data_IF_181274812177
#
_entry.id   IF_181274812177
#
_cell.length_a   1.000
_cell.length_b   1.000
_cell.length_c   1.000
_cell.angle_alpha   90.00
_cell.angle_beta   90.00
_cell.angle_gamma   90.00
#
_symmetry.space_group_name_H-M   'P 1'
#
loop_
_entity.id
_entity.type
_entity.pdbx_description
1 polymer ?
#
# COMPACT_ATOMS: atom_id res chain seq x y z
N UNK A 1 13.59 -18.10 8.34
CA UNK A 1 12.72 -17.62 7.50
C UNK A 1 11.53 -17.39 8.67
N UNK A 2 11.18 -16.41 9.30
CA UNK A 2 9.65 -16.06 9.86
C UNK A 2 8.28 -16.60 9.39
N UNK A 3 8.16 -17.54 10.60
CA UNK A 3 6.56 -18.20 10.41
C UNK A 3 5.79 -17.26 10.46
N UNK A 4 6.00 -15.97 10.96
CA UNK A 4 4.85 -14.96 11.48
C UNK A 4 4.43 -14.07 9.66
N UNK A 5 3.71 -13.92 9.20
CA UNK A 5 2.70 -13.38 8.25
C UNK A 5 2.15 -12.13 8.63
N UNK A 6 2.50 -11.26 7.91
CA UNK A 6 2.23 -9.61 8.72
C UNK A 6 0.67 -9.49 7.58
N UNK A 7 -0.28 -9.11 8.66
CA UNK A 7 -1.49 -8.67 7.46
C UNK A 7 -2.04 -7.22 7.76
N UNK A 8 -2.24 -6.93 6.27
CA UNK A 8 -2.52 -5.53 6.76
C UNK A 8 -4.12 -5.43 5.67
N UNK A 9 -5.01 -4.45 6.57
CA UNK A 9 -6.33 -4.73 5.50
C UNK A 9 -6.46 -3.02 5.15
N UNK A 10 -6.81 -2.84 3.65
CA UNK A 10 -7.31 -1.33 3.61
C UNK A 10 -8.58 -0.87 3.46
N UNK A 11 -8.67 0.78 3.76
CA UNK A 11 -9.91 1.09 3.97
C UNK A 11 -9.84 2.58 2.92
N UNK A 12 -10.50 1.92 1.63
CA UNK A 12 -10.98 2.86 0.59
C UNK A 12 -11.60 4.41 1.37
N UNK A 13 -11.19 5.64 1.98
CA UNK A 13 -12.15 6.39 3.14
C UNK A 13 -12.82 7.48 2.24
N UNK A 14 -12.21 7.86 0.71
CA UNK A 14 -12.57 8.55 -0.04
C UNK A 14 -12.55 8.05 -1.29
N UNK A 15 -12.99 7.46 -2.39
CA UNK A 15 -13.07 7.10 -3.25
C UNK A 15 -13.45 8.08 -4.55
N UNK A 16 -12.61 7.73 -6.02
CA UNK A 16 -12.87 8.18 -7.44
C UNK A 16 -12.85 9.52 -7.61
N UNK A 17 -12.04 10.38 -6.61
CA UNK A 17 -12.51 11.77 -7.03
C UNK A 17 -11.40 12.69 -7.42
N UNK A 18 -9.78 11.93 -7.59
CA UNK A 18 -8.57 12.26 -8.04
C UNK A 18 -8.79 12.85 -9.07
N UNK A 19 -7.64 14.04 -9.27
CA UNK A 19 -7.85 14.84 -10.97
C UNK A 19 -6.47 14.72 -11.20
N UNK A 20 -5.51 14.03 -10.79
CA UNK A 20 -4.18 13.37 -10.85
C UNK A 20 -4.40 12.17 -12.19
N UNK A 21 -3.28 12.25 -13.11
CA UNK A 21 -3.28 11.77 -14.05
C UNK A 21 -2.53 10.08 -14.06
N UNK A 22 -2.13 10.01 -12.84
CA UNK A 22 -1.46 8.18 -12.98
C UNK A 22 -2.14 7.32 -13.47
N UNK A 23 -1.24 6.51 -14.72
CA UNK A 23 -2.04 5.74 -15.88
C UNK A 23 -2.26 4.53 -15.25
N UNK A 24 -1.96 4.00 -14.13
CA UNK A 24 -2.32 2.82 -13.51
C UNK A 24 -3.47 2.68 -12.30
N UNK A 25 -3.74 4.32 -12.40
CA UNK A 25 -4.84 4.49 -11.20
C UNK A 25 -6.40 4.71 -11.59
N UNK A 26 -7.52 3.83 -10.88
CA UNK A 26 -8.61 3.40 -11.85
C UNK A 26 -9.59 4.79 -10.48
N UNK A 27 -8.97 5.31 -9.93
CA UNK A 27 -9.69 6.78 -9.08
C UNK A 27 -9.31 8.02 -10.24
N UNK A 28 -8.28 8.08 -10.77
CA UNK A 28 -8.32 9.15 -11.30
C UNK A 28 -9.64 9.36 -12.31
N UNK A 29 -10.15 10.70 -12.39
CA UNK A 29 -11.71 11.18 -13.45
C UNK A 29 -11.35 11.16 -14.50
N UNK A 30 -10.02 11.29 -14.97
CA UNK A 30 -9.38 11.11 -16.51
C UNK A 30 -9.83 9.74 -17.73
N UNK A 31 -10.11 9.03 -16.62
CA UNK A 31 -10.03 7.91 -17.03
C UNK A 31 -11.44 6.52 -17.26
N UNK A 32 -12.24 7.58 -16.65
CA UNK A 32 -13.85 7.32 -16.33
C UNK A 32 -14.00 5.50 -15.91
N UNK A 33 -13.03 5.09 -15.41
CA UNK A 33 -13.15 4.08 -14.91
C UNK A 33 -14.15 3.46 -13.98
N UNK A 34 -15.11 2.86 -14.11
CA UNK A 34 -16.16 1.77 -13.41
C UNK A 34 -16.22 1.26 -12.16
N UNK A 35 -16.43 2.53 -11.44
CA UNK A 35 -16.05 2.30 -9.90
C UNK A 35 -16.73 3.06 -9.06
N UNK A 36 -16.70 2.63 -7.87
CA UNK A 36 -18.07 3.05 -7.08
C UNK A 36 -17.18 4.28 -6.67
N UNK A 37 -17.83 5.68 -6.39
CA UNK A 37 -17.55 7.15 -6.66
C UNK A 37 -17.77 7.51 -5.41
N UNK A 38 -17.68 8.58 -4.01
CA UNK A 38 -17.87 8.65 -2.75
C UNK A 38 -16.97 9.89 -2.19
N UNK A 39 -17.30 10.47 -1.28
CA UNK A 39 -16.44 11.79 -0.55
C UNK A 39 -16.04 11.02 0.85
N UNK A 40 -16.22 11.94 1.69
CA UNK A 40 -15.57 10.82 2.91
C UNK A 40 -16.86 9.96 3.37
N UNK A 41 -16.57 8.60 3.50
CA UNK A 41 -17.07 7.34 4.02
C UNK A 41 -17.21 7.72 5.52
N UNK A 42 -18.63 7.56 6.68
CA UNK A 42 -18.77 7.71 7.74
C UNK A 42 -17.85 6.85 8.48
N UNK A 43 -17.65 7.71 9.78
CA UNK A 43 -16.30 7.76 10.77
C UNK A 43 -16.76 5.92 11.31
N UNK A 44 -18.42 6.36 11.64
CA UNK A 44 -19.03 5.30 12.54
C UNK A 44 -18.81 3.62 11.33
N UNK A 45 -18.63 3.90 10.34
CA UNK A 45 -18.85 2.74 9.30
C UNK A 45 -17.20 2.48 9.51
N UNK A 46 -16.37 3.17 9.01
CA UNK A 46 -14.83 2.77 9.22
C UNK A 46 -14.49 2.10 10.17
N UNK A 47 -14.55 2.22 11.80
CA UNK A 47 -14.59 2.07 12.78
C UNK A 47 -14.97 0.83 12.69
N UNK A 48 -16.36 0.29 13.01
CA UNK A 48 -17.08 -0.80 12.64
C UNK A 48 -16.00 -1.99 11.33
N UNK A 49 -15.93 -1.14 10.15
CA UNK A 49 -15.12 -2.24 9.08
C UNK A 49 -13.11 -2.22 9.94
N UNK A 50 -12.23 -1.22 10.81
CA UNK A 50 -11.69 -1.81 11.63
C UNK A 50 -11.42 -2.73 12.51
N UNK A 51 -12.81 -2.70 13.49
CA UNK A 51 -12.91 -4.08 14.38
C UNK A 51 -13.38 -5.19 13.26
N UNK A 52 -13.70 -5.46 12.02
CA UNK A 52 -13.73 -6.17 11.64
C UNK A 52 -12.33 -7.03 10.88
N UNK A 53 -11.51 -5.96 10.21
CA UNK A 53 -9.63 -6.34 9.50
C UNK A 53 -9.26 -6.53 10.77
N UNK A 54 -9.40 -6.67 12.39
CA UNK A 54 -8.88 -6.81 13.51
C UNK A 54 -9.18 -7.98 14.40
N UNK A 55 -10.38 -8.54 13.85
CA UNK A 55 -10.88 -9.63 14.10
C UNK A 55 -10.32 -11.21 12.97
N UNK A 56 -10.20 -10.67 12.26
CA UNK A 56 -9.77 -11.18 10.82
C UNK A 56 -8.14 -11.13 11.09
N UNK A 57 -7.14 -10.52 11.75
CA UNK A 57 -5.89 -10.72 12.08
C UNK A 57 -5.29 -9.58 11.35
N UNK A 58 -5.62 -8.29 10.84
CA UNK A 58 -5.07 -7.91 10.55
C UNK A 58 -4.26 -7.17 11.80
N UNK A 59 -3.16 -6.47 11.32
CA UNK A 59 -2.29 -5.87 11.95
C UNK A 59 -1.84 -3.81 12.30
N UNK A 60 -1.66 -3.83 10.12
CA UNK A 60 -2.06 -2.84 10.03
C UNK A 60 -2.90 -2.55 9.17
N UNK A 61 -4.05 -1.01 9.32
CA UNK A 61 -5.17 -0.47 8.71
C UNK A 61 -4.75 1.03 8.06
N UNK A 62 -4.75 0.83 6.75
CA UNK A 62 -4.91 1.54 5.91
C UNK A 62 -5.61 2.58 5.40
N UNK A 63 -6.01 3.57 6.03
CA UNK A 63 -6.75 4.94 5.42
C UNK A 63 -6.47 5.78 4.41
N UNK A 64 -7.10 5.41 3.21
CA UNK A 64 -6.81 5.61 1.88
C UNK A 64 -7.80 7.25 1.33
N UNK A 65 -7.08 7.96 0.95
CA UNK A 65 -8.35 8.77 0.22
C UNK A 65 -7.69 9.29 -1.61
N UNK A 66 -8.62 9.25 -2.31
CA UNK A 66 -8.17 10.08 -3.92
C UNK A 66 -7.59 11.22 -3.60
N UNK A 67 -6.87 11.66 -4.35
CA UNK A 67 -5.86 12.91 -4.69
C UNK A 67 -4.72 12.85 -4.91
N UNK A 68 -4.25 14.24 -4.99
CA UNK A 68 -2.73 14.31 -5.27
C UNK A 68 -2.28 14.22 -3.53
N UNK A 69 -2.66 15.06 -2.63
CA UNK A 69 -2.13 15.08 -1.24
C UNK A 69 -3.21 15.65 -0.14
N UNK A 70 -2.48 15.76 0.95
CA UNK A 70 -3.39 16.28 2.23
C UNK A 70 -3.93 18.12 2.11
N UNK A 71 -5.00 18.19 2.03
CA UNK A 71 -5.56 19.55 2.40
C UNK A 71 -5.95 19.20 3.60
N UNK A 72 -6.28 20.59 4.00
CA UNK A 72 -6.94 20.67 5.54
C UNK A 72 -8.17 20.25 5.98
N UNK A 73 -8.74 19.87 5.04
CA UNK A 73 -9.87 19.05 5.08
C UNK A 73 -9.92 17.29 4.78
N UNK A 74 -9.15 17.14 4.37
CA UNK A 74 -8.00 14.93 4.69
C UNK A 74 -7.29 15.05 5.66
N UNK A 75 -6.47 16.11 6.70
CA UNK A 75 -5.83 16.15 7.30
C UNK A 75 -6.83 16.09 8.71
N UNK A 76 -7.71 16.86 8.93
CA UNK A 76 -8.80 17.07 9.71
C UNK A 76 -9.78 15.77 9.71
N UNK A 77 -10.22 15.30 8.76
CA UNK A 77 -10.80 14.18 8.40
C UNK A 77 -10.09 12.16 8.65
N UNK A 78 -8.95 12.61 8.67
CA UNK A 78 -7.69 11.11 8.90
C UNK A 78 -7.65 11.32 10.52
N UNK A 79 -7.55 12.80 11.26
CA UNK A 79 -7.26 12.79 12.39
C UNK A 79 -8.61 12.48 13.18
N UNK A 80 -9.56 12.78 12.88
CA UNK A 80 -10.74 12.13 13.52
C UNK A 80 -10.81 10.70 13.38
N UNK A 81 -10.64 10.40 12.11
CA UNK A 81 -10.92 8.91 12.02
C UNK A 81 -9.79 8.02 12.88
N UNK A 82 -8.45 8.38 12.89
CA UNK A 82 -8.16 7.76 13.71
C UNK A 82 -7.91 7.89 15.16
N UNK A 83 -8.48 9.13 15.49
CA UNK A 83 -8.80 8.71 17.05
C UNK A 83 -9.73 8.12 17.51
N UNK A 84 -11.22 7.94 16.07
CA UNK A 84 -12.28 7.60 16.43
C UNK A 84 -11.85 5.59 16.61
N UNK A 85 -11.38 5.15 15.59
CA UNK A 85 -10.32 4.18 15.94
C UNK A 85 -9.83 3.37 17.01
N UNK A 86 -8.77 4.22 17.60
CA UNK A 86 -7.75 4.11 18.59
C UNK A 86 -8.54 4.15 19.64
N UNK A 87 -9.50 4.44 20.03
CA UNK A 87 -10.32 4.45 21.24
C UNK A 87 -11.33 3.14 21.08
N UNK A 88 -11.65 2.55 19.84
CA UNK A 88 -11.84 1.49 19.78
C UNK A 88 -11.84 0.24 19.70
N UNK A 89 -10.46 -0.21 19.01
CA UNK A 89 -9.85 -0.74 18.44
C UNK A 89 -8.08 -0.84 18.59
N UNK A 90 -7.82 -1.24 19.87
CA UNK A 90 -6.66 -1.20 20.51
C UNK A 90 -5.39 -2.59 19.29
N UNK A 91 -4.37 -2.11 19.29
CA UNK A 91 -2.97 -3.12 19.09
C UNK A 91 -3.19 -2.54 17.42
N UNK A 92 -3.99 -1.97 16.67
CA UNK A 92 -4.22 -1.79 14.86
C UNK A 92 -2.90 -0.32 14.76
N UNK A 93 -2.17 -0.58 14.01
CA UNK A 93 -1.31 0.13 13.50
C UNK A 93 -1.59 1.14 12.24
N UNK A 94 -2.35 1.91 12.52
CA UNK A 94 -2.83 3.00 11.25
C UNK A 94 -1.93 3.69 10.29
N UNK A 95 -2.39 3.54 9.44
CA UNK A 95 -1.24 4.02 8.46
C UNK A 95 -2.38 4.86 7.28
N UNK A 96 -1.75 5.85 6.99
CA UNK A 96 -2.31 7.00 6.05
C UNK A 96 -1.71 6.74 4.83
N UNK A 97 -2.93 7.19 3.82
CA UNK A 97 -2.07 6.52 2.53
C UNK A 97 -2.87 8.11 1.60
N UNK A 98 -2.11 9.08 1.71
CA UNK A 98 -3.41 9.96 1.53
C UNK A 98 -2.49 11.05 0.34
N UNK A 99 -1.24 10.59 0.08
CA UNK A 99 -1.03 11.33 -1.12
C UNK A 99 0.72 11.99 -0.29
N UNK A 100 0.58 13.55 -1.25
CA UNK A 100 1.40 14.13 -0.92
C UNK A 100 1.60 14.86 0.08
N UNK A 101 2.44 15.00 1.35
CA UNK A 101 2.21 15.65 2.77
C UNK A 101 3.54 15.94 2.94
N UNK A 102 3.11 17.74 3.37
CA UNK A 102 4.21 18.39 4.32
C UNK A 102 4.29 17.69 5.49
N UNK A 103 5.42 18.34 6.48
CA UNK A 103 6.29 18.33 7.58
C UNK A 103 4.90 18.30 8.59
N UNK A 104 4.30 19.52 8.87
CA UNK A 104 3.56 20.01 9.75
C UNK A 104 2.09 19.51 9.70
N UNK A 105 1.45 18.63 8.11
CA UNK A 105 0.50 18.03 8.22
C UNK A 105 0.67 16.13 8.75
N UNK A 106 2.13 15.87 8.91
CA UNK A 106 2.68 14.60 9.28
C UNK A 106 2.68 14.73 10.84
N UNK A 107 2.91 15.68 11.45
CA UNK A 107 2.82 16.04 13.02
C UNK A 107 1.77 15.86 13.15
N UNK A 108 0.94 16.39 12.61
CA UNK A 108 -0.04 16.83 13.20
C UNK A 108 -1.25 15.17 13.23
N UNK A 109 -1.15 14.53 12.13
CA UNK A 109 -1.63 13.12 12.14
C UNK A 109 -0.73 11.89 13.21
N UNK A 110 0.13 12.43 13.49
CA UNK A 110 1.14 11.63 14.26
C UNK A 110 0.65 11.87 15.50
N UNK A 111 0.38 13.10 16.02
CA UNK A 111 -0.64 13.44 17.13
C UNK A 111 -1.60 13.17 17.71
N UNK A 112 -2.56 12.58 16.39
CA UNK A 112 -3.98 12.18 16.53
C UNK A 112 -3.87 10.61 16.30
N UNK A 113 -2.59 9.61 16.39
CA UNK A 113 -2.52 8.47 16.73
C UNK A 113 -2.60 7.41 15.01
N UNK A 114 -1.94 8.48 14.12
CA UNK A 114 -1.10 7.90 13.47
C UNK A 114 -0.18 7.21 13.47
N UNK A 115 0.20 5.49 13.05
CA UNK A 115 1.92 5.13 13.49
C UNK A 115 2.93 5.37 12.04
N UNK A 116 2.22 5.37 11.01
CA UNK A 116 2.63 5.21 9.76
C UNK A 116 2.45 5.90 8.32
N UNK A 117 2.87 6.21 7.73
CA UNK A 117 2.34 7.13 6.52
C UNK A 117 2.49 6.63 5.18
N UNK A 118 2.32 5.91 4.28
CA UNK A 118 2.41 5.40 3.19
C UNK A 118 2.29 6.32 2.02
N UNK A 119 3.78 6.29 1.34
CA UNK A 119 3.45 7.06 0.31
C UNK A 119 4.74 6.00 -0.87
N UNK A 120 4.27 5.59 -2.29
CA UNK A 120 4.90 4.90 -3.04
C UNK A 120 5.57 5.94 -3.80
N UNK A 121 6.98 5.01 -4.55
CA UNK A 121 7.48 5.87 -5.54
C UNK A 121 7.27 5.39 -6.85
N UNK A 122 6.18 4.40 -6.66
CA UNK A 122 5.41 4.03 -8.11
C UNK A 122 5.67 3.44 -9.25
N UNK A 123 6.89 3.88 -9.56
CA UNK A 123 8.06 3.28 -10.64
C UNK A 123 9.32 4.11 -10.75
N UNK A 124 10.77 3.97 -11.18
CA UNK A 124 11.98 4.75 -11.97
C UNK A 124 11.43 5.78 -11.92
N UNK A 125 12.66 6.97 -11.09
CA UNK A 125 12.45 8.38 -11.53
C UNK A 125 12.35 8.57 -13.11
N UNK A 126 13.38 7.99 -13.91
CA UNK A 126 13.19 7.99 -15.06
C UNK A 126 12.35 7.78 -16.07
N UNK A 127 10.94 6.69 -15.67
CA UNK A 127 10.12 6.22 -16.16
C UNK A 127 8.24 6.62 -15.76
N UNK A 128 9.23 7.64 -14.71
CA UNK A 128 8.22 8.22 -14.00
C UNK A 128 7.21 9.37 -14.98
N UNK A 129 7.44 9.93 -15.76
CA UNK A 129 6.83 10.90 -16.79
C UNK A 129 6.49 10.11 -17.70
N UNK A 130 6.48 9.13 -17.85
CA UNK A 130 5.46 7.88 -18.53
C UNK A 130 4.07 7.47 -18.09
N UNK A 131 4.09 7.78 -16.68
CA UNK A 131 3.10 7.04 -15.76
C UNK A 131 2.10 7.92 -15.43
N UNK A 132 2.35 9.30 -14.99
CA UNK A 132 1.86 10.45 -14.81
C UNK A 132 2.87 11.69 -14.99
N UNK A 133 1.89 12.75 -15.09
CA UNK A 133 2.32 14.12 -15.71
C UNK A 133 2.19 15.36 -14.26
N UNK A 134 1.10 15.70 -13.50
CA UNK A 134 0.47 16.22 -13.00
C UNK A 134 1.34 15.91 -11.58
N UNK A 135 2.50 15.59 -11.06
CA UNK A 135 3.31 16.07 -10.15
C UNK A 135 4.50 15.29 -10.31
N UNK A 136 6.15 15.74 -10.04
CA UNK A 136 7.26 15.55 -10.06
C UNK A 136 7.23 13.82 -9.33
N UNK A 137 8.31 13.35 -9.65
CA UNK A 137 8.72 12.00 -9.11
C UNK A 137 9.44 12.75 -7.69
N UNK A 138 9.90 13.41 -7.72
CA UNK A 138 11.15 14.39 -6.83
C UNK A 138 9.69 14.62 -5.58
N UNK A 139 8.51 15.25 -5.67
CA UNK A 139 7.68 15.48 -4.94
C UNK A 139 7.22 14.29 -3.95
N UNK A 140 7.16 13.06 -4.62
CA UNK A 140 7.27 11.44 -3.68
C UNK A 140 8.20 11.41 -2.83
N UNK A 141 9.52 11.56 -3.21
CA UNK A 141 10.53 10.94 -2.23
C UNK A 141 10.37 12.10 -1.25
N UNK A 142 10.73 13.33 -1.59
CA UNK A 142 10.63 14.66 -0.65
C UNK A 142 9.19 14.19 0.29
N UNK A 143 8.13 13.87 0.04
CA UNK A 143 7.11 12.95 0.80
C UNK A 143 7.33 12.09 1.85
N UNK A 144 8.32 11.15 1.31
CA UNK A 144 8.88 9.93 2.16
C UNK A 144 10.07 10.51 3.11
N UNK A 145 11.21 11.36 2.67
CA UNK A 145 11.85 11.99 3.54
C UNK A 145 11.41 12.31 4.52
N UNK A 146 10.49 13.54 4.64
CA UNK A 146 9.39 14.44 5.49
C UNK A 146 8.53 13.29 6.73
N UNK A 147 8.27 12.28 6.17
CA UNK A 147 7.63 11.29 6.88
C UNK A 147 8.34 11.02 7.74
N UNK A 148 10.04 10.65 7.59
CA UNK A 148 11.10 10.25 8.59
C UNK A 148 11.35 10.98 9.24
N UNK A 149 11.90 12.40 8.89
CA UNK A 149 11.78 13.22 9.41
C UNK A 149 10.82 13.87 11.02
N UNK A 150 9.97 13.42 10.76
CA UNK A 150 8.87 13.27 11.92
C UNK A 150 8.81 11.89 12.89
N UNK A 151 9.04 11.23 12.46
CA UNK A 151 9.41 9.68 13.05
C UNK A 151 8.25 9.19 12.90
N UNK A 152 7.14 9.06 11.84
CA UNK A 152 6.01 8.28 11.61
C UNK A 152 6.99 6.94 10.75
N UNK A 153 6.85 5.74 10.83
CA UNK A 153 7.18 4.71 10.41
C UNK A 153 6.63 4.97 8.58
N UNK A 154 7.54 4.66 7.74
CA UNK A 154 7.67 5.09 6.81
C UNK A 154 7.27 3.82 5.94
N UNK A 155 5.77 3.64 5.27
CA UNK A 155 5.77 2.26 3.85
C UNK A 155 6.04 3.24 2.91
N UNK A 156 6.99 2.54 1.94
CA UNK A 156 7.11 3.07 0.70
C UNK A 156 7.12 1.79 -0.47
N UNK A 157 6.90 1.99 -1.58
CA UNK A 157 7.24 0.23 -2.66
C UNK A 157 6.75 1.52 -4.00
N UNK A 158 6.10 -0.01 -4.60
CA UNK A 158 5.81 0.27 -6.37
C UNK A 158 5.14 -0.14 -6.14
N UNK A 159 5.20 0.16 -7.76
CA UNK A 159 4.26 -0.99 -8.61
C UNK A 159 5.14 -1.37 -9.78
N UNK A 160 4.92 -2.89 -10.25
CA UNK A 160 5.30 -3.94 -11.33
C UNK A 160 4.32 -4.32 -12.25
N UNK A 161 4.97 -3.96 -14.08
CA UNK A 161 3.97 -4.44 -15.07
C UNK A 161 3.34 -3.24 -15.40
N UNK A 162 3.54 -2.04 -15.49
CA UNK A 162 3.34 -1.09 -16.17
C UNK A 162 4.23 -0.53 -17.43
N UNK A 163 4.95 -1.77 -18.10
CA UNK A 163 5.63 -1.21 -19.22
C UNK A 163 6.98 -1.22 -18.54
N UNK A 164 7.32 -0.78 -17.84
CA UNK A 164 8.50 -0.25 -17.25
C UNK A 164 9.89 -2.03 -17.46
N UNK A 165 11.20 -1.48 -17.84
CA UNK A 165 12.08 -2.20 -18.15
C UNK A 165 12.70 -3.10 -16.98
N UNK A 166 13.33 -4.02 -17.39
CA UNK A 166 14.51 -4.08 -15.92
C UNK A 166 14.97 -3.23 -15.15
N UNK A 167 15.87 -2.73 -16.11
CA UNK A 167 16.42 -1.48 -15.31
C UNK A 167 15.91 -0.51 -14.64
N UNK A 168 14.32 -0.20 -14.80
CA UNK A 168 13.70 0.58 -14.30
C UNK A 168 13.00 -0.13 -12.85
N UNK A 169 12.96 -0.95 -12.76
CA UNK A 169 12.58 -2.21 -11.58
C UNK A 169 13.86 -1.91 -10.67
N UNK A 170 15.03 -2.23 -10.92
CA UNK A 170 16.21 -1.94 -10.35
C UNK A 170 16.46 -0.97 -9.32
N UNK A 171 16.18 0.20 -10.37
CA UNK A 171 16.36 1.87 -10.02
C UNK A 171 15.38 1.98 -8.66
N UNK A 172 14.01 1.39 -9.84
CA UNK A 172 12.84 1.76 -8.20
C UNK A 172 13.06 1.11 -7.02
N UNK A 173 13.78 -0.19 -6.76
CA UNK A 173 14.29 -1.25 -5.66
C UNK A 173 15.74 -0.51 -4.94
N UNK A 174 16.14 0.26 -5.84
CA UNK A 174 17.39 1.01 -5.15
C UNK A 174 17.24 2.26 -4.14
N UNK A 175 16.24 3.11 -5.01
CA UNK A 175 14.90 3.65 -4.48
C UNK A 175 14.76 3.82 -3.31
N UNK A 176 14.19 2.89 -3.17
CA UNK A 176 12.85 2.38 -2.14
C UNK A 176 13.76 1.84 -0.91
N UNK A 177 14.84 1.15 -1.47
CA UNK A 177 15.91 0.60 -0.02
C UNK A 177 16.34 2.48 0.42
N UNK A 178 17.26 3.07 -0.32
CA UNK A 178 17.67 4.03 -0.04
C UNK A 178 17.08 5.32 0.77
N UNK A 179 15.72 5.08 0.91
CA UNK A 179 14.39 5.65 1.96
C UNK A 179 14.78 4.99 2.89
N UNK A 180 15.13 3.36 3.35
CA UNK A 180 14.93 2.85 4.15
C UNK A 180 13.81 1.99 5.10
N UNK A 181 12.56 2.12 4.78
CA UNK A 181 11.58 1.79 4.96
C UNK A 181 11.05 0.71 5.62
N UNK A 182 9.89 1.06 6.77
CA UNK A 182 9.84 -0.08 7.99
C UNK A 182 9.12 -1.24 7.04
N UNK A 183 7.76 -0.72 5.87
CA UNK A 183 7.41 -1.57 5.31
C UNK A 183 7.36 -1.21 3.99
N UNK A 184 7.47 -2.28 2.67
CA UNK A 184 7.63 -1.76 1.44
C UNK A 184 6.61 -2.91 0.53
N UNK A 185 5.42 -2.41 0.35
CA UNK A 185 4.75 -2.81 -0.73
C UNK A 185 5.24 -3.11 -2.15
N UNK A 186 5.04 -4.35 -2.34
CA UNK A 186 4.94 -4.63 -3.52
C UNK A 186 3.95 -4.88 -4.45
N UNK A 187 3.52 -3.97 -5.54
CA UNK A 187 2.19 -3.55 -6.14
C UNK A 187 2.57 -4.57 -7.57
N UNK A 188 1.14 -5.27 -7.92
CA UNK A 188 1.40 -5.91 -9.90
C UNK A 188 0.50 -5.31 -10.10
N UNK A 189 0.58 -5.06 -11.11
CA UNK A 189 -0.09 -3.71 -12.24
C UNK A 189 -1.69 -4.55 -12.45
N UNK A 190 -2.79 -4.01 -12.19
CA UNK A 190 -3.62 -4.32 -12.18
C UNK A 190 -4.31 -4.05 -13.42
N UNK A 191 -4.78 -4.75 -14.33
CA UNK A 191 -4.83 -4.17 -15.79
C UNK A 191 -6.76 -3.82 -15.93
N UNK A 192 -6.68 -2.62 -16.52
CA UNK A 192 -7.98 -1.85 -16.51
C UNK A 192 -8.51 -1.71 -17.82
N UNK A 193 -9.70 -1.93 -18.77
CA UNK A 193 -9.96 -1.11 -19.88
C UNK A 193 -10.04 0.37 -20.26
N UNK A 194 -10.39 0.90 -19.40
CA UNK A 194 -10.18 2.44 -18.91
C UNK A 194 -8.87 2.86 -19.08
N UNK A 195 -8.04 2.21 -18.12
CA UNK A 195 -6.63 3.05 -18.14
C UNK A 195 -5.65 2.58 -19.72
N UNK A 196 -5.10 3.48 -20.31
CA UNK A 196 -4.03 3.83 -20.71
C UNK A 196 -3.08 2.55 -20.72
N UNK A 197 -2.63 2.11 -20.00
CA UNK A 197 -1.20 1.26 -19.98
C UNK A 197 -2.39 -0.34 -20.98
N UNK A 198 -1.27 -0.50 -21.77
CA UNK A 198 -1.58 -1.58 -22.72
C UNK A 198 -0.65 -2.47 -23.08
N UNK A 199 0.95 -2.14 -22.48
CA UNK A 199 1.49 -3.16 -22.14
C UNK A 199 1.55 -4.44 -21.85
N UNK A 200 2.13 -5.23 -22.45
CA UNK A 200 2.36 -6.84 -21.93
C UNK A 200 2.46 -6.64 -19.84
N UNK A 201 1.70 -7.03 -19.40
CA UNK A 201 1.99 -7.49 -17.65
C UNK A 201 3.11 -7.98 -17.37
N UNK A 202 3.37 -8.01 -16.02
CA UNK A 202 4.96 -8.66 -15.23
C UNK A 202 3.99 -10.15 -15.41
N UNK A 203 5.50 -11.24 -15.68
CA UNK A 203 5.13 -12.46 -15.34
C UNK A 203 5.23 -12.93 -14.15
N UNK A 204 4.70 -14.52 -13.78
CA UNK A 204 4.87 -15.05 -12.01
C UNK A 204 6.46 -15.33 -11.80
N UNK A 205 7.49 -15.27 -12.82
CA UNK A 205 8.73 -15.39 -12.48
C UNK A 205 9.85 -14.13 -12.46
N UNK A 206 9.36 -13.07 -13.56
CA UNK A 206 9.74 -11.98 -13.26
C UNK A 206 9.06 -11.64 -12.28
N UNK A 207 8.25 -11.89 -11.29
CA UNK A 207 7.66 -11.13 -10.14
C UNK A 207 8.49 -12.04 -8.58
N UNK A 208 8.61 -13.43 -8.70
CA UNK A 208 8.94 -13.92 -8.02
C UNK A 208 10.86 -13.04 -7.46
N UNK A 209 11.66 -12.92 -8.74
CA UNK A 209 12.46 -12.29 -8.98
C UNK A 209 12.97 -10.97 -8.35
N UNK A 210 11.81 -10.03 -8.12
CA UNK A 210 11.45 -8.61 -7.81
C UNK A 210 11.48 -8.72 -6.12
N UNK A 211 10.70 -9.41 -6.04
CA UNK A 211 10.42 -10.16 -4.37
C UNK A 211 11.71 -10.11 -3.53
N UNK A 212 12.72 -11.72 -4.36
CA UNK A 212 14.21 -11.81 -4.21
C UNK A 212 14.85 -10.95 -4.01
N UNK A 213 15.06 -10.06 -4.82
CA UNK A 213 16.18 -8.73 -5.07
C UNK A 213 15.26 -7.57 -3.86
N UNK A 214 14.22 -7.43 -3.97
CA UNK A 214 13.54 -6.54 -2.85
C UNK A 214 14.45 -6.94 -1.47
N UNK A 215 14.09 -8.55 -1.16
CA UNK A 215 14.19 -8.90 0.25
C UNK A 215 16.26 -8.78 0.37
N UNK A 216 16.34 -9.15 -0.76
CA UNK A 216 17.73 -8.64 -0.77
C UNK A 216 18.59 -7.43 -0.19
N UNK A 217 17.85 -6.30 -0.96
CA UNK A 217 18.10 -4.75 -0.71
C UNK A 217 17.61 -4.30 0.55
N UNK A 218 16.50 -5.04 1.17
CA UNK A 218 16.12 -4.35 2.64
C UNK A 218 16.47 -5.38 3.80
N UNK A 219 16.90 -6.56 3.62
CA UNK A 219 17.37 -7.28 4.95
C UNK A 219 16.04 -7.84 5.03
N UNK A 220 16.35 -8.99 6.46
CA UNK A 220 15.47 -9.92 6.43
C UNK A 220 14.46 -9.07 7.29
N UNK A 221 14.83 -8.21 8.25
CA UNK A 221 13.84 -7.60 9.04
C UNK A 221 12.68 -6.39 8.74
N UNK A 222 12.53 -6.14 7.60
CA UNK A 222 12.04 -5.21 7.11
C UNK A 222 10.80 -5.79 6.26
N UNK A 223 9.81 -5.09 6.78
CA UNK A 223 8.37 -5.58 6.42
C UNK A 223 8.23 -5.41 4.64
N UNK A 224 8.34 -7.01 3.77
CA UNK A 224 7.99 -6.89 2.78
C UNK A 224 6.74 -7.44 2.37
N UNK A 225 5.63 -6.76 1.43
CA UNK A 225 4.34 -6.93 1.30
C UNK A 225 3.58 -7.51 0.27
N UNK A 226 3.77 -7.83 -0.03
CA UNK A 226 2.77 -8.17 -1.17
C UNK A 226 1.65 -8.11 -1.61
N UNK A 227 1.24 -6.75 -2.23
CA UNK A 227 -0.15 -5.91 -2.33
C UNK A 227 -1.00 -6.25 -3.12
N UNK A 228 -1.55 -4.87 -3.77
CA UNK A 228 -2.31 -5.04 -4.70
C UNK A 228 -1.67 -6.27 -5.89
N UNK A 229 -3.25 -6.29 -6.74
CA UNK A 229 -2.58 -7.36 -8.10
C UNK A 229 -2.41 -9.29 -7.60
N UNK A 230 -2.07 -9.53 -6.47
CA UNK A 230 -1.24 -10.09 -5.97
C UNK A 230 -2.49 -11.88 -6.24
N UNK A 231 -3.75 -11.46 -6.03
CA UNK A 231 -4.79 -12.50 -6.78
C UNK A 231 -4.64 -12.83 -8.33
N UNK A 232 -4.11 -11.86 -9.01
CA UNK A 232 -4.35 -12.02 -10.74
C UNK A 232 -2.90 -12.61 -10.62
N UNK A 233 -1.90 -12.28 -10.56
CA UNK A 233 -1.09 -12.72 -10.77
C UNK A 233 -0.57 -13.88 -10.18
N UNK A 234 -0.46 -14.06 -8.72
CA UNK A 234 -0.01 -15.63 -8.26
C UNK A 234 -1.16 -16.68 -8.64
N UNK A 235 -2.64 -16.62 -8.75
CA UNK A 235 -3.56 -17.62 -9.27
C UNK A 235 -3.13 -18.95 -8.49
N UNK A 236 -3.58 -18.76 -7.29
CA UNK A 236 -3.33 -20.32 -6.29
C UNK A 236 -2.07 -20.59 -5.97
N UNK A 237 -0.49 -19.42 -6.69
CA UNK A 237 0.18 -20.19 -6.21
C UNK A 237 1.09 -19.35 -5.09
N UNK A 238 0.54 -18.87 -3.83
CA UNK A 238 0.81 -17.60 -3.25
C UNK A 238 1.63 -18.11 -2.73
N UNK A 239 2.08 -19.07 -2.19
CA UNK A 239 3.35 -20.24 -1.71
C UNK A 239 4.75 -19.16 -2.16
N UNK A 240 5.01 -19.54 -3.25
CA UNK A 240 6.21 -18.69 -3.90
C UNK A 240 6.07 -17.39 -4.00
N UNK A 241 5.31 -16.78 -3.20
CA UNK A 241 5.93 -15.17 -2.94
C UNK A 241 6.22 -15.35 -1.39
N UNK A 242 6.10 -15.98 -0.83
CA UNK A 242 6.63 -16.28 0.91
C UNK A 242 7.94 -17.03 0.51
N UNK A 243 8.22 -17.87 -0.08
CA UNK A 243 9.32 -18.48 -0.27
C UNK A 243 10.50 -17.61 -1.47
N UNK A 244 10.25 -16.66 -1.78
CA UNK A 244 10.72 -15.38 -2.59
C UNK A 244 11.27 -14.35 -1.24
N UNK A 245 10.73 -14.51 -0.40
CA UNK A 245 10.93 -13.49 0.73
C UNK A 245 9.73 -12.57 1.58
N UNK A 246 8.64 -12.53 0.79
CA UNK A 246 7.37 -11.59 0.86
C UNK A 246 7.23 -12.20 2.80
N UNK A 247 7.02 -11.85 3.49
CA UNK A 247 6.51 -11.54 5.16
C UNK A 247 5.33 -11.06 5.11
N UNK A 248 4.65 -10.02 4.25
CA UNK A 248 3.66 -9.57 4.66
C UNK A 248 2.38 -9.52 3.34
N UNK A 249 1.32 -9.30 3.60
CA UNK A 249 0.06 -9.18 2.41
C UNK A 249 -0.80 -8.32 2.97
N UNK A 250 -1.95 -7.80 1.90
CA UNK A 250 -2.93 -7.44 2.21
C UNK A 250 -4.04 -8.47 2.30
N UNK A 251 -4.78 -7.84 3.05
CA UNK A 251 -6.18 -9.19 3.22
C UNK A 251 -7.54 -8.14 2.24
N UNK A 252 -8.53 -9.24 2.01
CA UNK A 252 -9.43 -8.11 1.86
C UNK A 252 -9.68 -7.81 0.60
N UNK A 253 -10.41 -6.47 0.34
CA UNK A 253 -10.56 -5.44 -0.53
C UNK A 253 -9.05 -4.68 -0.66
N UNK A 254 -9.14 -4.38 -1.77
CA UNK A 254 -8.06 -3.29 -1.90
C UNK A 254 -8.91 -1.73 -2.12
N UNK A 255 -8.77 -0.78 -2.84
CA UNK A 255 -9.22 0.46 -3.34
C UNK A 255 -10.40 0.49 -4.43
N UNK A 256 -10.09 -0.26 -5.42
CA UNK A 256 -11.30 -0.54 -6.54
C UNK A 256 -11.93 -1.70 -7.06
N UNK A 257 -10.67 -2.55 -6.75
CA UNK A 257 -10.76 -4.05 -7.11
C UNK A 257 -10.65 -4.79 -5.80
N UNK A 258 -11.67 -5.77 -6.19
CA UNK A 258 -11.69 -7.16 -4.96
C UNK A 258 -10.88 -8.19 -5.18
N UNK A 259 -10.55 -8.38 -3.54
CA UNK A 259 -9.36 -9.20 -2.95
C UNK A 259 -9.97 -10.58 -2.47
N UNK A 260 -9.34 -11.59 -2.51
CA UNK A 260 -9.47 -13.06 -1.72
C UNK A 260 -10.17 -12.70 -0.60
N UNK A 261 -11.00 -13.18 0.10
CA UNK A 261 -11.94 -13.13 1.45
C UNK A 261 -10.69 -13.35 2.41
N UNK A 262 -10.81 -12.38 3.51
CA UNK A 262 -9.64 -12.58 4.89
C UNK A 262 -9.81 -13.65 5.59
N UNK A 263 -10.66 -14.98 5.30
CA UNK A 263 -11.25 -16.08 5.54
C UNK A 263 -10.14 -16.65 4.61
N UNK A 264 -10.53 -16.81 3.75
CA UNK A 264 -10.13 -17.90 2.70
C UNK A 264 -8.25 -17.53 2.58
N UNK A 265 -7.86 -16.17 2.73
CA UNK A 265 -6.44 -15.90 3.20
C UNK A 265 -5.76 -16.54 4.20
N UNK A 266 -6.02 -16.75 5.04
CA UNK A 266 -5.88 -17.39 6.33
C UNK A 266 -6.40 -18.66 6.28
N UNK A 267 -7.05 -19.09 5.92
CA UNK A 267 -6.85 -20.65 5.19
C UNK A 267 -5.89 -21.09 4.46
N UNK A 268 -5.19 -20.18 3.40
CA UNK A 268 -4.29 -20.65 3.22
C UNK A 268 -2.92 -20.52 3.60
N UNK A 269 -2.63 -19.61 4.44
CA UNK A 269 -1.51 -19.20 5.28
C UNK A 269 -1.50 -20.41 6.50
N UNK A 270 -2.73 -20.71 7.06
CA UNK A 270 -3.08 -23.08 8.07
C UNK A 270 -2.22 -23.42 7.27
N UNK A 271 -2.57 -23.84 5.60
CA UNK A 271 -2.40 -24.88 4.75
C UNK A 271 -0.92 -25.07 4.94
N UNK A 272 -0.59 -23.60 4.76
CA UNK A 272 1.32 -23.84 3.59
C UNK A 272 1.95 -23.74 5.41
N UNK A 273 1.05 -23.53 6.75
CA UNK A 273 2.00 -23.63 7.90
C UNK A 273 2.94 -22.30 8.21
N UNK A 274 2.29 -21.09 8.00
CA UNK A 274 2.84 -19.92 8.37
C UNK A 274 1.58 -19.41 9.59
N UNK A 275 2.58 -18.52 10.35
CA UNK A 275 1.55 -17.97 11.28
C UNK A 275 1.11 -16.85 11.39
N UNK A 276 -0.15 -16.36 11.53
CA UNK A 276 -0.35 -14.64 11.19
C UNK A 276 0.19 -14.20 12.54
N UNK A 277 1.42 -13.01 12.37
CA UNK A 277 1.56 -12.03 13.29
C UNK A 277 0.84 -11.81 14.31
N UNK A 278 1.47 -11.67 15.91
CA UNK A 278 0.19 -11.15 16.52
C UNK A 278 0.66 -9.36 17.02
N UNK A 279 1.87 -9.05 16.37
CA UNK A 279 2.28 -7.87 17.46
C UNK A 279 2.70 -6.92 16.22
N UNK A 280 3.13 -5.78 15.89
CA UNK A 280 3.70 -5.10 14.83
C UNK A 280 5.19 -5.00 15.72
N UNK A 281 5.72 -5.39 16.17
CA UNK A 281 7.06 -5.32 16.82
C UNK A 281 7.91 -6.37 16.41
N UNK A 282 8.86 -6.26 15.44
CA UNK A 282 9.75 -6.77 15.87
C UNK A 282 10.78 -6.84 17.03
N UNK A 283 10.76 -8.14 17.59
CA UNK A 283 11.05 -8.18 19.08
C UNK A 283 13.22 -8.15 18.26
#
# INVERSE_FOLDING_TARGET
MSKEIFLCAINNVLSGTCAEDCKFCTQSVRYHAKIERYNYKDISQIVEEAKIAKAHGALGYCLVTAGKGLDDKKVDFVARTAVAIKKEVEGLNLIACNGTANKEQLLHLKKHGLDSYNHNLETSERYYADICSTHAWSERYETCENVKSVGLALCSGGIFGMGERQDDRDELLNAIASLSPESTPLNFYHPNEALPIKTRNIALDEALEIIKKARNLLGEEALLMVAGGRELLFEGKEELMFEAGANAMVIGNYLTTEGISPYTDKCMLDRLGYEVATSCGTQ
#
